data_IF_457677980942
#
_entry.id   IF_457677980942
#
_cell.length_a   1.000
_cell.length_b   1.000
_cell.length_c   1.000
_cell.angle_alpha   90.00
_cell.angle_beta   90.00
_cell.angle_gamma   90.00
#
_symmetry.space_group_name_H-M   'P 1'
#
loop_
_entity.id
_entity.type
_entity.pdbx_description
1 polymer ?
#
# COMPACT_ATOMS: atom_id res chain seq x y z
N UNK A 1 -41.00 16.63 -5.41
CA UNK A 1 -40.70 14.98 -4.67
C UNK A 1 -40.35 14.05 -5.97
N UNK A 2 -41.15 13.79 -6.40
CA UNK A 2 -41.24 12.41 -7.59
C UNK A 2 -39.51 12.78 -8.24
N UNK A 3 -38.68 13.42 -8.23
CA UNK A 3 -37.72 14.09 -9.23
C UNK A 3 -36.61 13.52 -8.19
N UNK A 4 -36.53 13.55 -7.16
CA UNK A 4 -35.22 13.67 -5.97
C UNK A 4 -35.84 12.16 -5.40
N UNK A 5 -36.93 11.73 -5.38
CA UNK A 5 -37.74 9.74 -5.46
C UNK A 5 -36.49 9.36 -6.32
N UNK A 6 -36.45 9.18 -7.92
CA UNK A 6 -36.02 9.30 -8.80
C UNK A 6 -34.20 9.28 -9.05
N UNK A 7 -34.12 10.30 -8.37
CA UNK A 7 -32.46 10.35 -7.94
C UNK A 7 -31.64 9.54 -7.12
N UNK A 8 -32.49 9.67 -5.69
CA UNK A 8 -32.13 8.18 -4.84
C UNK A 8 -32.12 7.18 -5.23
N UNK A 9 -32.85 6.34 -5.60
CA UNK A 9 -33.31 5.16 -6.53
C UNK A 9 -32.12 4.65 -7.39
N UNK A 10 -31.81 5.82 -8.56
CA UNK A 10 -30.64 5.87 -9.14
C UNK A 10 -29.35 5.58 -8.51
N UNK A 11 -29.27 6.20 -7.44
CA UNK A 11 -27.78 6.46 -6.36
C UNK A 11 -27.53 5.21 -6.18
N UNK A 12 -29.04 4.02 -5.38
CA UNK A 12 -28.81 2.93 -4.69
C UNK A 12 -28.47 1.95 -6.01
N UNK A 13 -29.19 2.10 -6.59
CA UNK A 13 -28.68 0.82 -8.49
C UNK A 13 -27.69 1.11 -8.64
N UNK A 14 -26.54 2.16 -8.12
CA UNK A 14 -25.20 2.50 -8.69
C UNK A 14 -24.41 1.88 -8.11
N UNK A 15 -24.77 2.09 -6.22
CA UNK A 15 -23.89 2.01 -5.29
C UNK A 15 -24.11 -0.08 -5.49
N UNK A 16 -25.18 -0.51 -5.13
CA UNK A 16 -25.40 -1.83 -5.96
C UNK A 16 -24.46 -2.62 -6.81
N UNK A 17 -24.73 -1.94 -7.51
CA UNK A 17 -23.90 -2.43 -8.70
C UNK A 17 -22.08 -2.05 -8.46
N UNK A 18 -21.92 -1.22 -8.01
CA UNK A 18 -20.99 -1.09 -7.55
C UNK A 18 -20.04 -2.04 -6.65
N UNK A 19 -21.08 -2.08 -5.80
CA UNK A 19 -20.22 -3.25 -4.69
C UNK A 19 -20.62 -5.00 -5.54
N UNK A 20 -21.17 -5.19 -6.03
CA UNK A 20 -21.51 -6.31 -6.57
C UNK A 20 -20.56 -6.91 -7.49
N UNK A 21 -19.77 -5.70 -8.24
CA UNK A 21 -18.88 -5.26 -9.12
C UNK A 21 -17.72 -5.76 -8.29
N UNK A 22 -16.80 -4.84 -7.32
CA UNK A 22 -15.98 -4.78 -6.31
C UNK A 22 -16.03 -6.30 -5.62
N UNK A 23 -17.43 -7.12 -5.23
CA UNK A 23 -16.96 -8.25 -4.58
C UNK A 23 -16.89 -9.23 -5.72
N UNK A 24 -17.33 -9.18 -6.53
CA UNK A 24 -17.04 -10.13 -7.87
C UNK A 24 -15.66 -10.30 -8.50
N UNK A 25 -15.11 -8.86 -8.28
CA UNK A 25 -13.59 -8.77 -8.76
C UNK A 25 -12.88 -9.60 -7.86
N UNK A 26 -13.75 -9.73 -6.37
CA UNK A 26 -12.35 -9.84 -4.99
C UNK A 26 -12.62 -11.52 -5.36
N UNK A 27 -13.60 -12.25 -5.63
CA UNK A 27 -13.83 -13.54 -5.43
C UNK A 27 -13.00 -13.90 -7.08
N UNK A 28 -13.15 -12.82 -7.58
CA UNK A 28 -11.77 -13.59 -8.83
C UNK A 28 -10.40 -13.46 -8.56
N UNK A 29 -10.49 -12.38 -7.62
CA UNK A 29 -8.76 -12.38 -7.65
C UNK A 29 -8.38 -13.07 -6.08
N UNK A 30 -9.15 -13.95 -5.58
CA UNK A 30 -9.09 -14.47 -4.23
C UNK A 30 -8.17 -15.53 -3.66
N UNK A 31 -8.19 -16.29 -4.94
CA UNK A 31 -7.56 -17.47 -4.99
C UNK A 31 -5.89 -17.00 -5.39
N UNK A 32 -5.61 -15.88 -6.02
CA UNK A 32 -4.36 -15.46 -6.15
C UNK A 32 -3.71 -15.04 -5.50
N UNK A 33 -4.34 -14.35 -4.27
CA UNK A 33 -4.05 -13.59 -3.01
C UNK A 33 -3.27 -14.31 -2.22
N UNK A 34 -1.32 -13.84 -1.93
CA UNK A 34 -0.62 -14.40 -1.20
C UNK A 34 -1.26 -14.16 0.63
N UNK A 35 -0.73 -15.08 1.03
CA UNK A 35 -0.99 -15.05 2.67
C UNK A 35 0.26 -14.28 3.35
N UNK A 36 -0.93 -13.18 3.70
CA UNK A 36 -0.32 -12.21 4.24
C UNK A 36 0.26 -12.67 5.74
N UNK A 37 -0.26 -13.84 6.63
CA UNK A 37 0.42 -14.25 7.89
C UNK A 37 1.56 -14.26 7.79
N UNK A 38 2.37 -14.43 6.54
CA UNK A 38 4.07 -14.73 6.81
C UNK A 38 4.61 -12.80 6.86
N UNK A 39 4.15 -12.19 7.11
CA UNK A 39 4.71 -10.93 7.51
C UNK A 39 5.00 -10.49 8.86
N UNK A 40 4.39 -11.81 9.74
CA UNK A 40 4.38 -11.98 11.15
C UNK A 40 5.71 -12.83 11.71
N UNK A 41 6.17 -13.28 10.05
CA UNK A 41 7.69 -14.50 11.22
C UNK A 41 8.98 -13.79 9.80
N UNK A 42 8.94 -12.93 8.84
CA UNK A 42 9.28 -12.64 7.85
C UNK A 42 11.01 -12.70 8.59
N UNK A 43 11.88 -13.09 7.88
CA UNK A 43 13.05 -13.37 8.21
C UNK A 43 13.54 -12.17 7.06
N UNK A 44 13.19 -11.38 6.65
CA UNK A 44 14.31 -9.81 6.84
C UNK A 44 15.86 -10.51 6.28
N UNK A 45 16.16 -10.51 5.39
CA UNK A 45 17.60 -10.93 4.92
C UNK A 45 19.11 -10.04 4.88
N UNK A 46 19.63 -9.88 6.08
CA UNK A 46 20.48 -9.10 6.75
C UNK A 46 22.18 -9.50 5.95
N UNK A 47 23.12 -8.71 5.25
CA UNK A 47 24.30 -8.94 4.59
C UNK A 47 25.26 -9.50 5.70
N UNK A 48 26.18 -10.55 5.46
CA UNK A 48 27.54 -10.55 6.21
C UNK A 48 27.75 -9.55 6.44
N UNK A 49 28.76 -9.31 7.41
CA UNK A 49 29.65 -8.39 7.90
C UNK A 49 30.64 -8.26 8.43
N UNK A 50 31.86 -7.84 7.62
CA UNK A 50 33.26 -8.35 8.53
C UNK A 50 33.76 -7.53 9.29
N UNK A 51 33.90 -7.31 10.27
CA UNK A 51 34.94 -5.88 11.11
C UNK A 51 36.18 -6.24 11.23
N UNK A 52 36.97 -4.69 11.50
CA UNK A 52 38.03 -5.13 12.02
C UNK A 52 38.30 -5.50 13.46
N UNK A 53 39.86 -5.46 14.23
CA UNK A 53 39.80 -5.84 15.67
C UNK A 53 39.43 -4.57 16.41
N UNK A 54 39.56 -3.52 16.00
CA UNK A 54 39.02 -2.21 16.16
C UNK A 54 37.16 -1.74 16.31
N UNK A 55 36.65 -3.17 15.64
CA UNK A 55 35.39 -2.83 15.30
C UNK A 55 34.55 -1.78 14.09
N UNK A 56 35.50 -1.67 13.57
CA UNK A 56 35.11 -0.41 11.83
C UNK A 56 34.72 -1.56 10.84
N UNK A 57 33.84 -1.34 10.38
CA UNK A 57 33.09 -1.99 9.84
C UNK A 57 33.82 -1.87 8.22
N UNK A 58 34.65 -3.50 8.06
CA UNK A 58 35.46 -3.40 6.61
C UNK A 58 34.96 -3.83 5.30
N UNK A 59 34.13 -4.77 5.65
CA UNK A 59 33.40 -5.20 4.51
C UNK A 59 31.53 -5.46 4.54
N UNK A 60 30.72 -5.57 3.48
CA UNK A 60 29.53 -6.29 3.57
C UNK A 60 29.45 -6.80 2.48
N UNK A 61 28.84 -8.62 3.10
CA UNK A 61 28.36 -9.21 1.62
C UNK A 61 26.92 -9.81 1.81
N UNK A 62 26.13 -9.50 0.91
CA UNK A 62 24.76 -10.28 0.53
C UNK A 62 24.04 -9.37 -0.72
N UNK A 63 22.91 -10.03 -1.43
CA UNK A 63 22.28 -9.10 -2.23
C UNK A 63 21.66 -7.66 -1.84
N UNK A 64 21.32 -7.91 -0.41
CA UNK A 64 20.55 -6.53 0.28
C UNK A 64 21.52 -6.35 1.04
N UNK A 65 21.68 -4.57 1.03
CA UNK A 65 22.71 -4.26 1.65
C UNK A 65 21.29 -3.49 3.17
N UNK A 66 21.32 -3.96 4.04
CA UNK A 66 20.06 -3.52 4.81
C UNK A 66 20.61 -3.64 6.59
N UNK A 67 20.06 -2.76 7.12
CA UNK A 67 19.93 -2.57 8.69
C UNK A 67 18.71 -2.79 8.99
N UNK A 68 18.46 -3.73 10.31
CA UNK A 68 16.91 -3.58 10.22
C UNK A 68 17.07 -2.70 11.41
N UNK A 69 15.96 -2.24 11.64
CA UNK A 69 15.62 -1.02 13.18
C UNK A 69 14.01 -1.01 13.33
N UNK A 70 14.16 -0.65 14.55
CA UNK A 70 12.84 -0.73 15.32
C UNK A 70 12.27 0.67 14.90
N UNK A 71 10.75 0.98 15.00
CA UNK A 71 10.50 2.04 14.75
C UNK A 71 11.14 3.36 15.64
N UNK A 72 11.04 3.09 17.08
CA UNK A 72 11.69 3.92 17.89
C UNK A 72 13.10 4.35 17.86
N UNK A 73 14.01 3.53 16.99
CA UNK A 73 15.10 3.72 16.42
C UNK A 73 15.45 4.82 15.28
N UNK A 74 14.16 5.09 14.93
CA UNK A 74 14.01 5.71 13.66
C UNK A 74 14.01 7.54 14.23
N UNK A 75 14.38 8.07 13.59
CA UNK A 75 14.76 9.82 13.61
C UNK A 75 12.77 10.24 13.85
N UNK A 76 12.60 11.01 14.54
CA UNK A 76 10.98 11.18 13.91
C UNK A 76 10.72 12.06 12.78
N UNK A 77 12.01 12.97 12.96
CA UNK A 77 11.88 13.53 11.58
C UNK A 77 11.92 13.00 10.25
N UNK A 78 12.34 12.26 10.29
CA UNK A 78 12.49 10.89 9.14
C UNK A 78 11.08 9.85 9.18
N UNK A 79 10.62 10.12 9.98
CA UNK A 79 8.67 9.43 9.57
C UNK A 79 8.36 10.54 9.50
N UNK A 80 8.24 11.52 10.08
CA UNK A 80 7.30 12.89 9.59
C UNK A 80 7.45 12.83 8.30
N UNK A 81 8.71 13.05 7.69
CA UNK A 81 9.17 13.76 6.23
C UNK A 81 8.32 12.40 5.37
N UNK A 82 9.22 11.04 5.34
CA UNK A 82 8.51 9.85 4.82
C UNK A 82 6.82 9.95 4.50
N UNK A 83 6.11 9.77 6.34
CA UNK A 83 4.43 9.72 5.86
C UNK A 83 4.49 11.16 5.07
N UNK A 84 4.71 12.51 5.10
CA UNK A 84 4.21 13.80 4.53
C UNK A 84 4.37 13.51 2.98
N UNK A 85 5.46 12.64 2.68
CA UNK A 85 5.74 12.76 0.92
C UNK A 85 5.06 11.81 0.43
N UNK A 86 4.78 10.34 1.11
CA UNK A 86 4.21 9.14 0.65
C UNK A 86 3.11 9.03 0.85
N UNK A 87 2.35 9.50 2.06
CA UNK A 87 1.28 8.77 2.42
C UNK A 87 0.82 10.19 3.77
N UNK A 88 0.03 10.98 3.49
CA UNK A 88 -0.04 12.40 4.14
C UNK A 88 -1.39 12.30 5.14
N UNK A 89 -1.81 10.94 5.06
CA UNK A 89 -2.68 10.69 5.93
C UNK A 89 -3.25 9.34 6.13
N UNK A 90 -1.48 8.60 6.48
CA UNK A 90 -1.17 7.31 6.42
C UNK A 90 -2.74 6.53 8.10
N UNK A 91 -2.23 7.45 9.25
CA UNK A 91 -3.29 7.53 10.29
C UNK A 91 -4.18 7.12 10.16
N UNK A 92 -5.14 8.02 8.93
CA UNK A 92 -6.81 8.03 9.06
C UNK A 92 -7.19 6.98 7.31
N UNK A 93 -6.50 6.49 7.49
CA UNK A 93 -7.27 5.19 6.14
C UNK A 93 -6.37 3.80 6.56
N UNK A 94 -7.06 2.48 5.99
CA UNK A 94 -7.13 1.32 6.66
C UNK A 94 -6.85 0.46 5.24
N UNK A 95 -4.87 0.72 5.19
CA UNK A 95 -4.21 0.16 3.83
C UNK A 95 -4.42 1.07 2.22
N UNK A 96 -5.21 1.76 2.19
CA UNK A 96 -5.79 2.45 0.77
C UNK A 96 -6.48 3.66 1.13
N UNK A 97 -6.72 4.84 0.40
CA UNK A 97 -6.51 6.28 0.52
C UNK A 97 -8.41 6.29 -0.60
N UNK A 98 -9.15 6.64 -0.51
CA UNK A 98 -10.19 6.54 -1.61
C UNK A 98 -10.27 8.22 -1.18
N UNK A 99 -9.77 9.15 -0.31
CA UNK A 99 -9.50 10.43 -0.82
C UNK A 99 -8.36 11.14 -1.92
N UNK A 100 -6.92 10.31 -1.24
CA UNK A 100 -5.89 10.39 -1.49
C UNK A 100 -6.03 10.01 -3.32
N UNK A 101 -6.78 9.24 -3.47
CA UNK A 101 -6.76 8.22 -4.78
C UNK A 101 -7.86 9.24 -5.80
N UNK A 102 -8.96 9.72 -5.19
CA UNK A 102 -9.91 10.51 -5.71
C UNK A 102 -8.61 11.63 -6.35
N UNK A 103 -8.82 12.52 -4.92
CA UNK A 103 -7.72 13.66 -5.02
C UNK A 103 -6.37 13.59 -6.28
N UNK A 104 -5.69 12.68 -6.65
CA UNK A 104 -4.70 12.24 -7.52
C UNK A 104 -5.32 11.97 -9.09
N UNK A 105 -6.14 11.97 -8.95
CA UNK A 105 -7.01 11.47 -10.36
C UNK A 105 -7.54 12.96 -10.87
N UNK A 106 -8.45 13.34 -10.00
CA UNK A 106 -8.59 14.87 -10.05
C UNK A 106 -7.42 15.77 -10.75
N UNK A 107 -6.37 15.77 -10.14
CA UNK A 107 -5.01 15.96 -10.45
C UNK A 107 -4.55 15.93 -11.78
N UNK A 108 -4.46 15.06 -11.98
CA UNK A 108 -4.07 14.17 -13.41
C UNK A 108 -5.19 14.76 -14.49
N UNK A 109 -6.94 14.63 -14.09
CA UNK A 109 -7.51 15.31 -15.02
C UNK A 109 -7.56 16.52 -15.12
N UNK A 110 -6.97 17.29 -14.69
CA UNK A 110 -6.67 19.28 -14.58
C UNK A 110 -5.75 19.54 -15.49
N UNK A 111 -4.83 18.35 -14.78
CA UNK A 111 -3.08 19.41 -15.15
C UNK A 111 -2.74 18.41 -16.62
N UNK A 112 -3.14 16.88 -16.94
CA UNK A 112 -2.90 16.29 -17.91
C UNK A 112 -1.73 15.27 -17.39
N UNK A 113 -1.42 15.42 -15.98
CA UNK A 113 0.17 14.65 -16.20
C UNK A 113 -0.43 14.16 -14.85
N UNK A 114 0.52 12.73 -14.09
CA UNK A 114 0.66 12.09 -12.82
C UNK A 114 1.45 12.99 -11.73
N UNK A 115 1.21 14.08 -11.54
CA UNK A 115 1.97 14.87 -10.59
C UNK A 115 1.88 14.70 -8.84
N UNK A 116 1.06 13.59 -8.59
CA UNK A 116 0.33 13.21 -7.61
C UNK A 116 0.54 11.41 -7.21
N UNK A 117 1.34 10.96 -5.89
CA UNK A 117 0.91 9.66 -5.71
C UNK A 117 -0.58 9.77 -5.05
N UNK A 118 -1.06 8.17 -5.75
CA UNK A 118 -2.08 7.56 -5.30
C UNK A 118 -2.11 6.32 -4.01
N UNK A 119 -0.60 6.03 -4.21
CA UNK A 119 -0.82 5.00 -2.65
C UNK A 119 -0.07 4.98 -1.76
N UNK A 120 -0.83 4.48 -0.77
CA UNK A 120 -0.20 4.52 0.50
C UNK A 120 0.57 3.74 0.97
N UNK A 121 1.69 3.89 1.89
CA UNK A 121 2.38 3.12 2.48
C UNK A 121 2.02 1.77 2.68
N UNK A 122 1.03 1.31 3.13
CA UNK A 122 0.55 -0.40 3.24
C UNK A 122 0.15 -0.63 1.92
N UNK A 123 -0.08 -0.20 0.96
CA UNK A 123 -0.24 -0.60 -0.93
C UNK A 123 1.79 -1.17 -1.26
N UNK A 124 1.83 0.28 -0.52
CA UNK A 124 3.83 -0.12 -1.13
C UNK A 124 4.30 -0.99 -0.75
N UNK A 125 3.66 -1.57 0.74
CA UNK A 125 4.84 -2.67 1.50
C UNK A 125 4.01 -3.86 0.63
N UNK A 126 3.08 -3.96 0.48
CA UNK A 126 2.25 -4.98 -0.52
C UNK A 126 2.77 -5.17 -1.64
N UNK A 127 2.72 -4.48 -2.40
CA UNK A 127 3.37 -4.58 -3.71
C UNK A 127 4.90 -4.51 -3.85
N UNK A 128 5.95 -4.56 -2.78
CA UNK A 128 7.26 -5.10 -2.54
C UNK A 128 7.67 -6.27 -2.09
N UNK A 129 6.23 -6.70 -1.39
CA UNK A 129 6.46 -8.18 -0.36
C UNK A 129 5.99 -9.20 -1.52
N UNK A 130 4.80 -8.78 -1.99
CA UNK A 130 4.15 -10.08 -2.69
C UNK A 130 3.78 -9.69 -4.35
N UNK A 131 3.69 -8.84 -4.84
CA UNK A 131 3.62 -8.88 -6.27
C UNK A 131 4.95 -8.35 -7.25
N UNK A 132 4.69 -8.75 -8.15
CA UNK A 132 5.68 -7.94 -9.41
C UNK A 132 5.69 -6.47 -9.59
N UNK A 133 6.86 -6.02 -9.96
CA UNK A 133 6.60 -4.59 -10.49
C UNK A 133 6.20 -4.48 -11.64
N UNK A 134 5.27 -5.04 -12.18
CA UNK A 134 4.51 -5.06 -13.36
C UNK A 134 3.23 -3.54 -13.56
N UNK A 135 3.65 -2.98 -14.56
CA UNK A 135 2.74 -1.61 -14.37
C UNK A 135 1.09 -2.03 -15.19
N UNK A 136 0.61 -3.35 -14.42
CA UNK A 136 -0.99 -3.63 -14.83
C UNK A 136 -1.46 -3.22 -13.64
N UNK A 137 -3.16 -2.64 -14.52
CA UNK A 137 -4.47 -2.42 -13.19
C UNK A 137 -4.17 -3.21 -12.68
N UNK A 138 -4.42 -4.75 -13.31
CA UNK A 138 -5.08 -6.12 -12.14
C UNK A 138 -3.74 -5.85 -11.11
N UNK A 139 -2.43 -5.72 -10.95
CA UNK A 139 -1.78 -5.57 -9.85
C UNK A 139 -2.04 -4.82 -9.22
N UNK A 140 -2.75 -3.48 -9.45
CA UNK A 140 -3.39 -2.57 -8.49
C UNK A 140 -4.20 -2.84 -7.83
N UNK A 141 -4.86 -3.35 -8.16
CA UNK A 141 -6.31 -4.11 -7.94
C UNK A 141 -5.68 -4.84 -6.65
N UNK A 142 -5.21 -6.35 -7.16
CA UNK A 142 -4.02 -7.14 -6.42
C UNK A 142 -3.39 -6.84 -4.90
N UNK A 143 -3.05 -5.17 -4.86
CA UNK A 143 -2.25 -4.33 -4.00
C UNK A 143 -3.21 -3.59 -2.58
N UNK A 144 -4.54 -3.29 -3.60
CA UNK A 144 -5.54 -2.55 -2.59
C UNK A 144 -6.21 -4.03 -1.62
N UNK A 145 -6.43 -4.96 -2.39
CA UNK A 145 -6.82 -5.87 -1.12
C UNK A 145 -6.08 -7.03 -0.20
N UNK A 146 -4.32 -7.15 -0.71
CA UNK A 146 -3.36 -7.00 0.30
C UNK A 146 -3.58 -6.23 1.09
N UNK A 147 -3.11 -4.82 0.76
CA UNK A 147 -3.03 -3.76 1.51
C UNK A 147 -3.95 -3.84 3.04
N UNK A 148 -5.55 -4.19 2.69
CA UNK A 148 -6.74 -4.26 3.52
C UNK A 148 -6.22 -5.77 4.49
N UNK A 149 -6.12 -7.23 3.75
CA UNK A 149 -5.93 -8.09 4.66
C UNK A 149 -4.40 -7.55 5.77
N UNK A 150 -3.35 -7.12 5.21
CA UNK A 150 -2.32 -6.56 6.39
C UNK A 150 -2.70 -5.94 7.47
N UNK A 151 -3.74 -4.91 7.25
CA UNK A 151 -3.82 -4.06 8.26
C UNK A 151 -4.87 -4.58 8.83
N UNK A 152 -5.86 -5.49 8.19
CA UNK A 152 -6.74 -6.58 9.76
C UNK A 152 -5.98 -7.51 10.36
N UNK A 153 -4.78 -7.59 9.81
CA UNK A 153 -3.97 -8.89 10.57
C UNK A 153 -2.37 -8.20 11.76
N UNK A 154 -2.09 -6.65 11.19
CA UNK A 154 -1.56 -5.97 11.79
C UNK A 154 -1.59 -4.66 12.63
N UNK A 155 -2.92 -4.36 12.72
CA UNK A 155 -3.31 -3.34 13.24
C UNK A 155 -4.83 -3.85 14.35
#
# INVERSE_FOLDING_TARGET
MKFIKRLLIFSLICIILGATTIFGFYFYVKSDLPDVATLRDVKLQTPMQVFSQDGQLMAQFGEKRRIPLKLDEMPNELLEAIIATEDSRFYEHYGFDPIGITRAAFAVAASGSASQGASTITQQLARNFFLSNEKKIMRKIKEIFIAIHIEQLLT
#
